data_IF_577696066874
#
_entry.id   IF_577696066874
#
_cell.length_a   1.000
_cell.length_b   1.000
_cell.length_c   1.000
_cell.angle_alpha   90.00
_cell.angle_beta   90.00
_cell.angle_gamma   90.00
#
_symmetry.space_group_name_H-M   'P 1'
#
loop_
_entity.id
_entity.type
_entity.pdbx_description
1 polymer ?
#
# COMPACT_ATOMS: atom_id res chain seq x y z
N UNK A 1 -18.87 6.85 -24.14
CA UNK A 1 -18.38 5.31 -24.82
C UNK A 1 -16.96 5.74 -23.86
N UNK A 2 -16.21 5.27 -23.14
CA UNK A 2 -14.96 5.28 -22.54
C UNK A 2 -14.09 5.20 -23.70
N UNK A 3 -13.05 6.25 -23.64
CA UNK A 3 -12.59 5.91 -24.72
C UNK A 3 -11.05 5.04 -24.13
N UNK A 4 -10.09 4.84 -25.15
CA UNK A 4 -8.72 4.38 -25.17
C UNK A 4 -7.93 5.35 -24.02
N UNK A 5 -8.42 5.29 -22.57
CA UNK A 5 -7.86 5.71 -21.87
C UNK A 5 -7.35 5.03 -20.70
N UNK A 6 -6.11 4.92 -20.10
CA UNK A 6 -5.68 4.20 -18.89
C UNK A 6 -5.68 5.64 -17.84
N UNK A 7 -6.19 5.22 -16.60
CA UNK A 7 -6.45 5.54 -15.76
C UNK A 7 -5.11 5.32 -14.41
N UNK A 8 -4.18 5.96 -13.81
CA UNK A 8 -3.73 6.15 -12.63
C UNK A 8 -4.67 5.96 -11.26
N UNK A 9 -4.88 5.17 -10.26
CA UNK A 9 -5.10 5.24 -9.41
C UNK A 9 -4.43 5.43 -8.14
N UNK A 10 -4.36 6.26 -7.05
CA UNK A 10 -3.52 6.78 -6.28
C UNK A 10 -4.08 5.51 -5.20
N UNK A 11 -2.95 5.36 -4.35
CA UNK A 11 -2.02 3.81 -3.44
C UNK A 11 -2.26 4.02 -2.14
N UNK A 12 -3.26 4.24 -1.01
CA UNK A 12 -2.47 4.68 0.44
C UNK A 12 -1.94 2.86 0.57
N UNK A 13 -0.63 3.59 1.56
CA UNK A 13 -0.20 2.35 1.97
C UNK A 13 -0.13 2.31 3.42
N UNK A 14 -0.87 0.84 3.75
CA UNK A 14 -1.39 1.29 5.53
C UNK A 14 -0.07 0.36 5.97
N UNK A 15 0.25 0.97 7.18
CA UNK A 15 1.22 0.80 8.26
C UNK A 15 0.44 1.39 9.78
N UNK A 16 0.56 0.38 10.55
CA UNK A 16 0.04 0.24 12.02
C UNK A 16 1.04 1.60 12.51
N UNK A 17 0.29 2.24 13.74
CA UNK A 17 1.27 2.98 14.29
C UNK A 17 1.95 2.46 15.54
N UNK A 18 3.14 2.10 16.01
CA UNK A 18 3.51 1.72 17.09
C UNK A 18 3.45 1.66 18.53
N UNK A 19 2.92 3.06 18.78
CA UNK A 19 2.48 3.35 19.74
C UNK A 19 0.63 3.09 19.90
N UNK A 20 0.43 2.65 18.98
CA UNK A 20 -1.18 2.48 19.12
C UNK A 20 -1.83 1.44 19.51
N UNK A 21 -2.64 0.86 20.09
CA UNK A 21 -3.04 -0.32 20.70
C UNK A 21 -4.56 -0.59 19.97
N UNK A 22 -3.98 -1.56 18.47
CA UNK A 22 -5.07 -2.01 17.86
C UNK A 22 -5.64 -3.41 18.75
N UNK A 23 -6.52 -3.26 18.12
CA UNK A 23 -7.88 -4.82 18.65
C UNK A 23 -7.69 -5.88 17.64
N UNK A 24 -7.78 -6.93 18.31
CA UNK A 24 -7.93 -8.13 17.42
C UNK A 24 -8.92 -8.23 16.07
N UNK A 25 -8.04 -8.50 14.86
CA UNK A 25 -8.49 -8.47 13.83
C UNK A 25 -10.41 -9.37 14.32
N UNK A 26 -11.53 -8.83 13.64
CA UNK A 26 -12.73 -9.48 13.37
C UNK A 26 -12.96 -9.33 12.21
N UNK A 27 -13.50 -10.65 11.27
CA UNK A 27 -13.61 -10.67 10.24
C UNK A 27 -15.02 -10.72 9.76
N UNK A 28 -15.94 -10.43 10.28
CA UNK A 28 -17.44 -9.69 10.49
C UNK A 28 -17.02 -8.33 9.86
N UNK A 29 -15.91 -7.26 10.05
CA UNK A 29 -15.36 -6.23 9.73
C UNK A 29 -14.29 -5.68 8.73
N UNK A 30 -14.82 -4.76 7.86
CA UNK A 30 -14.04 -4.48 6.80
C UNK A 30 -12.99 -4.27 7.70
N UNK A 31 -11.63 -4.31 6.80
CA UNK A 31 -10.71 -4.23 7.32
C UNK A 31 -9.86 -2.80 7.42
N UNK A 32 -10.25 -1.57 6.10
CA UNK A 32 -10.23 -0.30 6.14
C UNK A 32 -10.90 0.46 8.11
N UNK A 33 -11.86 -0.33 8.32
CA UNK A 33 -12.48 0.27 9.58
C UNK A 33 -11.69 -0.23 11.15
N UNK A 34 -11.04 -1.18 10.80
CA UNK A 34 -10.23 -1.79 12.11
C UNK A 34 -8.88 -1.07 11.78
N UNK A 35 -8.20 -0.72 10.72
CA UNK A 35 -6.65 -0.45 10.37
C UNK A 35 -6.61 0.94 9.45
N UNK A 36 -6.30 2.06 10.01
CA UNK A 36 -6.80 3.16 9.48
C UNK A 36 -5.41 3.97 9.23
N UNK A 37 -4.12 4.17 10.13
CA UNK A 37 -3.00 4.42 9.87
C UNK A 37 -2.30 3.76 8.50
N UNK A 38 -1.84 4.92 8.23
CA UNK A 38 -1.05 4.86 6.98
C UNK A 38 -0.48 6.36 5.75
N UNK A 39 0.29 5.93 5.12
CA UNK A 39 1.01 7.22 4.07
C UNK A 39 -0.14 7.62 3.26
N UNK A 40 -1.02 8.34 3.26
CA UNK A 40 -2.06 9.50 2.00
C UNK A 40 -0.81 9.53 0.93
N UNK A 41 -1.29 9.38 -0.53
CA UNK A 41 -0.31 9.72 -1.56
C UNK A 41 -0.95 11.38 -1.74
N UNK A 42 -0.44 12.13 -0.99
CA UNK A 42 -0.43 13.74 -1.44
C UNK A 42 -0.06 14.17 -3.15
N UNK A 43 1.32 13.26 -3.16
CA UNK A 43 1.96 13.59 -4.61
C UNK A 43 2.12 13.07 -5.43
N UNK A 44 1.13 12.58 -6.61
CA UNK A 44 1.19 11.56 -7.15
C UNK A 44 1.97 10.81 -7.90
N UNK A 45 3.26 12.13 -8.19
CA UNK A 45 4.34 11.44 -8.96
C UNK A 45 5.61 10.70 -8.34
N UNK A 46 5.53 10.12 -7.43
CA UNK A 46 6.58 9.54 -6.59
C UNK A 46 6.17 7.77 -6.56
N UNK A 47 7.22 6.92 -7.53
CA UNK A 47 7.77 5.93 -7.33
C UNK A 47 6.44 4.79 -6.39
N UNK A 48 5.54 3.62 -7.67
CA UNK A 48 5.03 2.88 -6.93
C UNK A 48 3.89 2.70 -6.29
N UNK A 49 2.98 4.10 -5.90
CA UNK A 49 2.11 4.55 -5.26
C UNK A 49 0.96 4.08 -6.49
N UNK A 50 0.79 3.12 -7.24
CA UNK A 50 -0.50 3.10 -8.53
C UNK A 50 -0.79 2.06 -8.81
N UNK A 51 -1.98 1.92 -9.22
CA UNK A 51 -2.35 0.97 -10.02
C UNK A 51 -3.42 1.00 -11.56
N UNK A 52 -3.00 1.06 -12.60
CA UNK A 52 -3.67 1.46 -13.47
C UNK A 52 -5.05 0.75 -13.98
N UNK A 53 -5.89 0.92 -14.37
CA UNK A 53 -7.40 0.92 -15.34
C UNK A 53 -7.45 1.22 -16.12
N UNK A 54 -7.39 0.09 -17.54
CA UNK A 54 -6.91 1.02 -18.89
C UNK A 54 -8.73 0.17 -19.65
N UNK A 55 -8.39 0.83 -20.26
CA UNK A 55 -9.15 0.37 -21.42
C UNK A 55 -8.81 0.59 -23.10
N UNK A 56 -7.76 0.59 -23.09
CA UNK A 56 -6.50 -0.30 -24.12
C UNK A 56 -6.52 -1.62 -24.22
N UNK A 57 -6.60 -1.94 -25.42
CA UNK A 57 -6.56 -3.69 -26.14
C UNK A 57 -5.63 -4.21 -25.02
N UNK A 58 -4.53 -4.17 -24.69
CA UNK A 58 -3.47 -4.48 -23.92
C UNK A 58 -3.28 -3.53 -22.80
N UNK A 59 -2.20 -3.50 -21.39
CA UNK A 59 -1.90 -2.59 -20.50
C UNK A 59 -0.23 -2.30 -20.97
N UNK A 60 0.19 -2.76 -21.45
CA UNK A 60 1.39 -2.20 -22.12
C UNK A 60 2.27 -2.18 -21.31
N UNK A 61 2.17 -3.12 -19.77
CA UNK A 61 2.87 -3.19 -18.27
C UNK A 61 4.29 -3.64 -18.48
N UNK A 62 5.08 -2.91 -17.68
CA UNK A 62 6.25 -3.47 -17.14
C UNK A 62 6.25 -4.31 -16.68
N UNK A 63 7.69 -5.24 -15.92
CA UNK A 63 7.44 -6.28 -15.30
C UNK A 63 7.66 -5.40 -13.82
N UNK A 64 6.00 -6.47 -12.91
CA UNK A 64 5.59 -6.17 -11.56
C UNK A 64 4.60 -5.06 -11.75
N UNK A 65 4.22 -4.74 -13.28
CA UNK A 65 2.81 -3.75 -13.50
C UNK A 65 3.00 -2.79 -12.61
N UNK A 66 3.63 -2.42 -12.32
CA UNK A 66 4.13 -0.78 -11.40
C UNK A 66 4.18 0.15 -12.33
N UNK A 67 4.20 0.14 -13.79
CA UNK A 67 4.39 1.21 -14.75
C UNK A 67 3.73 0.34 -16.06
N UNK A 68 3.32 1.54 -17.24
CA UNK A 68 2.96 0.92 -18.25
C UNK A 68 3.46 2.02 -19.37
N UNK A 69 3.14 1.92 -20.83
CA UNK A 69 3.62 2.61 -21.74
C UNK A 69 3.19 3.41 -22.05
N UNK A 70 1.47 3.07 -22.22
CA UNK A 70 0.43 3.84 -22.21
C UNK A 70 0.78 5.38 -21.38
N UNK A 71 0.14 6.41 -21.74
CA UNK A 71 0.35 7.49 -21.30
C UNK A 71 -1.20 7.76 -19.74
N UNK A 72 -0.63 7.30 -18.63
CA UNK A 72 -2.02 7.24 -17.65
C UNK A 72 -2.41 8.71 -16.93
N UNK A 73 -3.91 9.00 -17.16
CA UNK A 73 -4.29 10.24 -16.77
C UNK A 73 -4.38 9.78 -14.69
N UNK A 74 -3.97 10.49 -13.95
CA UNK A 74 -4.05 10.65 -12.50
C UNK A 74 -5.86 10.80 -12.30
N UNK A 75 -6.24 9.75 -11.74
CA UNK A 75 -7.34 9.76 -11.25
C UNK A 75 -8.07 10.15 -9.57
N UNK A 76 -7.93 11.65 -10.12
CA UNK A 76 -8.27 12.49 -8.61
C UNK A 76 -9.31 12.37 -7.58
N UNK A 77 -10.57 11.71 -8.27
CA UNK A 77 -11.55 11.22 -7.63
C UNK A 77 -11.24 10.35 -6.19
N UNK A 78 -12.09 10.23 -5.33
CA UNK A 78 -11.57 9.76 -4.41
C UNK A 78 -11.92 8.28 -4.74
N UNK A 79 -11.01 7.62 -5.10
CA UNK A 79 -10.87 6.30 -5.30
C UNK A 79 -9.66 5.60 -5.22
N UNK A 80 -8.82 4.93 -4.09
CA UNK A 80 -7.79 4.38 -3.99
C UNK A 80 -7.74 3.25 -3.98
N UNK A 81 -6.43 2.28 -4.00
CA UNK A 81 -5.80 1.07 -3.69
C UNK A 81 -5.48 1.12 -1.85
N UNK A 82 -5.79 0.45 -1.00
CA UNK A 82 -5.36 -0.22 0.06
C UNK A 82 -4.01 -1.02 -0.49
N UNK A 83 -2.92 -0.62 -0.16
CA UNK A 83 -1.73 -1.67 0.32
C UNK A 83 -1.63 -1.61 1.63
N UNK A 84 -1.85 -3.18 2.31
CA UNK A 84 -1.65 -3.77 3.46
C UNK A 84 -0.46 -4.16 3.57
N UNK A 85 0.70 -3.02 3.69
CA UNK A 85 2.33 -3.18 3.67
C UNK A 85 2.62 -3.41 5.18
N UNK A 86 2.14 -2.50 6.30
CA UNK A 86 2.85 -3.00 7.29
C UNK A 86 1.45 -3.03 8.29
N UNK A 87 0.45 -3.82 8.24
CA UNK A 87 -1.33 -3.35 8.67
C UNK A 87 -1.46 -4.69 8.31
N UNK A 88 -2.41 -5.95 8.77
CA UNK A 88 -1.88 -5.95 10.28
C UNK A 88 -0.53 -6.21 10.85
N UNK A 89 0.37 -4.93 12.06
CA UNK A 89 1.36 -5.68 12.05
C UNK A 89 1.34 -6.78 13.76
N UNK A 90 1.52 -7.78 12.96
CA UNK A 90 1.36 -9.02 14.00
C UNK A 90 2.53 -10.10 13.53
N UNK A 91 2.35 -11.36 14.82
CA UNK A 91 3.46 -12.06 14.64
C UNK A 91 3.15 -13.05 13.32
N UNK A 92 1.90 -13.17 12.89
CA UNK A 92 1.39 -14.01 11.61
C UNK A 92 1.83 -13.08 10.27
N UNK A 93 1.97 -11.75 10.28
CA UNK A 93 2.43 -10.90 9.15
C UNK A 93 3.79 -11.37 9.27
N UNK A 94 4.57 -10.73 10.20
CA UNK A 94 6.04 -10.87 10.41
C UNK A 94 6.77 -11.97 9.63
N UNK A 95 5.76 -13.47 10.02
CA UNK A 95 6.50 -14.88 9.69
C UNK A 95 6.19 -14.71 8.33
N UNK A 96 5.07 -13.87 7.90
CA UNK A 96 5.38 -14.00 6.57
C UNK A 96 6.05 -13.57 5.76
N UNK A 97 6.66 -12.21 6.00
CA UNK A 97 7.26 -11.31 5.56
C UNK A 97 8.85 -11.87 5.46
N UNK A 98 8.93 -12.28 6.67
CA UNK A 98 9.97 -13.06 6.61
C UNK A 98 10.20 -14.54 5.41
N UNK A 99 9.66 -14.97 5.27
CA UNK A 99 9.55 -16.45 4.82
C UNK A 99 9.56 -16.00 3.55
N UNK A 100 9.77 -14.51 2.94
CA UNK A 100 10.24 -14.16 1.11
C UNK A 100 11.10 -14.04 0.87
N UNK A 101 12.28 -13.55 1.29
CA UNK A 101 13.70 -13.09 1.40
C UNK A 101 14.38 -14.33 0.95
N UNK A 102 14.24 -15.75 1.85
CA UNK A 102 14.67 -16.49 1.37
C UNK A 102 14.70 -17.23 0.46
N UNK A 103 13.07 -16.86 -0.18
CA UNK A 103 12.85 -17.07 -1.71
C UNK A 103 13.25 -16.33 -2.59
N UNK A 104 13.90 -15.31 -1.96
CA UNK A 104 14.52 -14.56 -3.65
C UNK A 104 15.85 -14.96 -4.68
N UNK A 105 15.40 -15.15 -5.61
CA UNK A 105 17.05 -15.85 -6.58
C UNK A 105 17.94 -14.85 -6.01
N UNK A 106 19.04 -14.89 -6.68
CA UNK A 106 20.44 -13.99 -6.82
C UNK A 106 20.28 -13.31 -7.59
N UNK A 107 19.34 -12.84 -8.56
CA UNK A 107 19.23 -11.72 -9.30
C UNK A 107 18.36 -10.16 -8.42
N UNK A 108 17.70 -11.40 -7.80
CA UNK A 108 16.46 -10.59 -6.89
C UNK A 108 17.21 -9.85 -5.72
N UNK A 109 18.09 -10.73 -5.20
CA UNK A 109 18.80 -10.08 -4.20
C UNK A 109 19.74 -9.55 -4.48
N UNK A 110 20.63 -9.17 -5.55
CA UNK A 110 21.40 -8.32 -6.05
C UNK A 110 20.63 -7.12 -6.71
N UNK A 111 19.68 -6.96 -6.80
CA UNK A 111 18.33 -5.82 -7.03
C UNK A 111 18.04 -5.09 -5.79
N UNK A 112 18.47 -5.36 -4.84
CA UNK A 112 18.13 -5.34 -3.10
C UNK A 112 16.90 -5.53 -3.16
N UNK A 113 15.64 -6.35 -3.29
CA UNK A 113 14.76 -6.75 -3.09
C UNK A 113 14.22 -7.04 -1.79
N UNK A 114 14.98 -7.57 -1.06
CA UNK A 114 15.33 -8.21 0.24
C UNK A 114 14.76 -7.01 1.28
N UNK A 115 14.87 -5.70 1.11
CA UNK A 115 15.19 -4.56 2.02
C UNK A 115 13.51 -4.18 1.78
N UNK A 116 12.79 -4.55 1.28
CA UNK A 116 11.60 -4.78 1.71
C UNK A 116 10.80 -5.91 2.35
N UNK A 117 11.46 -6.91 3.00
CA UNK A 117 10.64 -7.64 3.39
C UNK A 117 11.84 -8.80 4.55
N UNK A 118 13.18 -7.39 4.82
CA UNK A 118 13.31 -7.69 6.05
C UNK A 118 14.75 -9.31 5.64
N UNK A 119 15.86 -9.42 6.29
CA UNK A 119 16.30 -10.79 6.14
C UNK A 119 16.36 -11.51 7.52
N UNK A 120 16.01 -10.25 8.40
CA UNK A 120 15.90 -10.85 9.91
C UNK A 120 14.19 -10.35 10.34
N UNK A 121 14.21 -10.78 11.50
CA UNK A 121 13.05 -10.06 12.66
C UNK A 121 13.46 -8.63 13.07
N UNK A 122 14.88 -8.11 13.60
CA UNK A 122 15.57 -6.67 13.83
C UNK A 122 15.46 -5.61 12.62
N UNK A 123 15.98 -6.48 11.31
CA UNK A 123 15.59 -5.51 10.42
C UNK A 123 14.55 -4.91 10.00
N UNK A 124 13.43 -6.65 9.73
CA UNK A 124 11.88 -5.97 9.50
C UNK A 124 11.22 -5.27 10.79
N UNK A 125 11.33 -5.10 12.00
CA UNK A 125 10.78 -4.24 12.99
C UNK A 125 11.52 -2.70 12.65
N UNK A 126 13.45 -2.58 12.50
CA UNK A 126 13.43 -1.71 12.66
C UNK A 126 13.18 -1.20 11.04
N UNK A 127 13.05 -1.41 10.27
CA UNK A 127 12.21 -0.51 9.01
C UNK A 127 10.81 -0.60 9.56
N UNK A 128 10.31 -1.21 10.26
CA UNK A 128 8.60 -1.04 10.76
C UNK A 128 8.23 0.14 11.36
N UNK A 129 9.53 0.71 12.08
CA UNK A 129 9.68 1.75 13.08
C UNK A 129 10.20 2.88 12.35
N UNK A 130 10.83 2.79 11.45
CA UNK A 130 11.20 3.89 10.21
C UNK A 130 10.54 4.87 9.48
N UNK A 131 9.03 3.85 9.28
CA UNK A 131 8.26 3.47 8.46
C UNK A 131 6.69 4.59 8.87
N UNK A 132 6.82 3.56 10.38
CA UNK A 132 5.33 4.15 11.53
C UNK A 132 5.39 5.93 11.74
N UNK A 133 6.46 6.42 11.69
CA UNK A 133 6.95 7.95 11.72
C UNK A 133 6.30 9.23 11.01
N UNK A 134 6.35 8.55 9.90
CA UNK A 134 5.28 8.96 8.53
C UNK A 134 4.08 8.72 8.42
N UNK A 135 3.05 7.78 9.17
CA UNK A 135 2.31 7.52 9.32
C UNK A 135 1.13 8.46 9.51
N UNK A 136 -0.29 8.72 9.28
CA UNK A 136 -1.46 9.80 10.24
C UNK A 136 -2.65 8.59 10.10
N UNK A 137 -2.93 9.15 11.06
CA UNK A 137 -4.71 8.25 11.35
C UNK A 137 -5.66 8.78 9.97
N UNK A 138 -5.77 8.22 9.10
CA UNK A 138 -6.35 8.23 7.55
C UNK A 138 -7.91 8.74 8.06
N UNK A 139 -9.02 8.56 9.58
CA UNK A 139 -9.79 8.76 9.81
C UNK A 139 -9.89 10.10 9.78
N UNK A 140 -8.98 11.12 9.65
CA UNK A 140 -9.08 12.69 9.77
C UNK A 140 -9.15 13.32 8.55
N UNK A 141 -8.43 12.28 7.56
CA UNK A 141 -8.34 13.03 6.01
C UNK A 141 -9.97 13.12 5.52
N UNK A 142 -9.78 14.19 5.05
CA UNK A 142 -10.90 14.68 4.26
C UNK A 142 -11.50 13.61 2.71
N UNK A 143 -10.45 13.60 1.81
CA UNK A 143 -10.77 12.38 1.40
C UNK A 143 -11.58 10.96 1.68
N UNK A 144 -10.68 10.37 2.31
CA UNK A 144 -10.59 9.10 3.66
C UNK A 144 -12.25 9.25 3.96
N UNK A 145 -12.84 10.58 4.47
CA UNK A 145 -14.08 10.46 5.12
C UNK A 145 -15.07 10.38 3.86
N UNK A 146 -14.35 10.88 2.56
CA UNK A 146 -16.01 10.88 1.75
C UNK A 146 -15.68 9.23 0.96
N UNK A 147 -15.06 8.46 1.34
CA UNK A 147 -15.39 6.67 0.97
C UNK A 147 -15.83 6.14 2.21
N UNK A 148 -15.71 6.75 3.58
CA UNK A 148 -16.22 6.11 4.71
C UNK A 148 -16.66 7.15 5.26
N UNK A 149 -18.18 7.46 4.77
CA UNK A 149 -18.91 8.68 5.73
C UNK A 149 -19.32 8.58 7.10
N UNK A 150 -18.89 7.44 7.55
CA UNK A 150 -19.08 6.89 9.34
C UNK A 150 -18.14 7.07 10.05
N UNK A 151 -16.85 8.06 9.47
CA UNK A 151 -15.57 8.36 10.14
C UNK A 151 -15.59 10.17 10.10
N UNK A 152 -16.68 10.37 9.62
CA UNK A 152 -17.29 12.01 9.53
C UNK A 152 -17.37 12.60 11.46
N UNK A 153 -16.89 13.24 11.45
CA UNK A 153 -17.31 14.05 13.15
C UNK A 153 -18.51 14.51 13.47
#
# INVERSE_FOLDING_TARGET
TLGQNIYAIRMIVMIDKHDYNYSKLRYSIPLVEQRYHGLFPYKPEIGCAWRFIHNHIDGAYLPGRHFTRHQPIVYNSPSFIFKFYFSPWNEHTKARKLQITPTLSKKGVRLGLQIQYGRSSEELEARFLMLTNSTQDLRNHPEYQQLFPKFKP
#
